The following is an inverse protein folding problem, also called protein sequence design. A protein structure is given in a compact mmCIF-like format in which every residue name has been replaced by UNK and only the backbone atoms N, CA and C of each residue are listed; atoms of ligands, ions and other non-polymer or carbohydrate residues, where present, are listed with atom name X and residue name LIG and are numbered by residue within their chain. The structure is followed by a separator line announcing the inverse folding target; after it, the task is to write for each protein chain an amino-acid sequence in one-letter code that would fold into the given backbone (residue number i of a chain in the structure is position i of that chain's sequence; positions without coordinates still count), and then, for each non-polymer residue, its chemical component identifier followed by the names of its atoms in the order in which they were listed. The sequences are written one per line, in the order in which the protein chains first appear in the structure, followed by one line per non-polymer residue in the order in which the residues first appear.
data_IF_333361959949
#
_entry.id   IF_333361959949
#
_cell.length_a   1.000
_cell.length_b   1.000
_cell.length_c   1.000
_cell.angle_alpha   90.00
_cell.angle_beta   90.00
_cell.angle_gamma   90.00
#
_symmetry.space_group_name_H-M   'P 1'
#
loop_
_entity.id
_entity.type
_entity.pdbx_description
1 polymer ?
#
# COMPACT_ATOMS: atom_id res chain seq x y z
N UNK A 1 12.09 -14.91 22.72
CA UNK A 1 12.95 -14.38 21.90
C UNK A 1 11.56 -15.24 20.67
N UNK A 2 10.64 -15.09 19.88
CA UNK A 2 9.68 -15.71 18.38
C UNK A 2 11.55 -15.95 17.71
N UNK A 3 11.61 -17.35 17.12
CA UNK A 3 12.63 -17.58 16.18
C UNK A 3 12.43 -16.60 14.70
N UNK A 4 13.15 -16.70 14.36
CA UNK A 4 13.33 -15.77 13.17
C UNK A 4 12.39 -17.19 11.73
N UNK A 5 11.63 -16.84 11.16
CA UNK A 5 11.11 -17.23 9.88
C UNK A 5 12.09 -18.55 9.51
N UNK A 6 11.87 -19.87 9.05
CA UNK A 6 12.96 -20.54 8.21
C UNK A 6 12.82 -19.79 6.96
N UNK A 7 14.17 -19.51 6.46
CA UNK A 7 14.53 -19.41 5.69
C UNK A 7 14.07 -20.30 4.27
N UNK A 8 13.52 -19.22 3.62
CA UNK A 8 13.12 -20.14 2.47
C UNK A 8 14.01 -20.77 1.06
N UNK A 9 13.92 -21.86 0.73
CA UNK A 9 15.03 -22.52 -0.33
C UNK A 9 15.45 -21.60 -2.01
N UNK A 10 16.79 -20.83 -1.73
CA UNK A 10 17.07 -19.91 -2.03
C UNK A 10 17.58 -18.51 -1.93
N UNK A 11 16.70 -17.94 -0.79
CA UNK A 11 17.01 -17.24 -0.12
C UNK A 11 17.95 -17.30 1.34
N UNK A 12 18.76 -15.78 1.55
CA UNK A 12 19.33 -15.49 2.77
C UNK A 12 18.63 -15.10 3.84
N UNK A 13 18.86 -14.99 4.86
CA UNK A 13 18.70 -14.16 6.57
C UNK A 13 19.50 -13.00 6.28
N UNK A 14 19.09 -11.51 6.19
CA UNK A 14 19.54 -10.75 6.49
C UNK A 14 20.42 -10.80 8.25
N UNK A 15 21.73 -10.64 8.20
CA UNK A 15 23.30 -10.77 8.72
C UNK A 15 23.63 -8.88 9.08
N UNK A 16 24.17 -9.16 10.24
CA UNK A 16 25.27 -7.91 10.87
C UNK A 16 24.36 -7.12 10.76
N UNK A 17 24.68 -5.72 11.03
CA UNK A 17 23.68 -4.58 10.97
C UNK A 17 22.54 -4.48 10.41
N UNK A 18 22.17 -4.79 9.19
CA UNK A 18 20.77 -5.09 8.82
C UNK A 18 20.23 -6.42 9.21
N UNK A 19 20.40 -6.81 10.14
CA UNK A 19 19.58 -8.01 10.54
C UNK A 19 18.83 -7.57 11.54
N UNK A 20 18.36 -6.19 12.32
CA UNK A 20 17.33 -6.15 12.67
C UNK A 20 17.13 -4.60 12.35
N UNK A 21 15.60 -4.63 12.33
CA UNK A 21 15.50 -3.16 11.70
C UNK A 21 15.66 -1.90 12.85
N UNK A 22 16.64 -0.98 12.01
CA UNK A 22 17.20 0.15 13.33
C UNK A 22 16.73 1.31 12.46
N UNK A 23 15.54 1.40 14.07
CA UNK A 23 14.54 3.31 14.42
C UNK A 23 16.05 3.84 13.65
N UNK A 24 16.72 4.87 12.62
CA UNK A 24 17.33 5.20 12.13
C UNK A 24 16.30 6.95 12.63
N UNK A 25 17.05 8.03 13.40
CA UNK A 25 15.89 9.12 13.78
C UNK A 25 15.89 10.01 12.69
N UNK A 26 14.60 10.13 12.66
CA UNK A 26 14.20 11.15 11.73
C UNK A 26 15.02 12.70 11.62
N UNK A 27 16.10 12.55 11.60
CA UNK A 27 17.24 13.82 11.09
C UNK A 27 18.25 13.08 10.90
N UNK A 28 18.47 11.92 10.66
CA UNK A 28 19.55 11.54 10.10
C UNK A 28 19.67 11.70 8.51
N UNK A 29 20.78 11.82 8.11
CA UNK A 29 21.30 12.23 6.56
C UNK A 29 19.98 11.04 5.49
N UNK A 30 20.31 9.92 6.32
CA UNK A 30 19.49 8.88 5.35
C UNK A 30 18.12 9.20 5.44
N UNK A 31 17.42 9.42 6.41
CA UNK A 31 16.24 9.51 6.91
C UNK A 31 15.63 11.32 6.06
N UNK A 32 16.33 11.68 5.67
CA UNK A 32 16.31 13.29 4.81
C UNK A 32 15.97 13.11 3.60
N UNK A 33 16.09 11.43 2.71
CA UNK A 33 15.92 11.20 1.65
C UNK A 33 14.19 11.34 1.29
N UNK A 34 13.46 11.51 2.56
CA UNK A 34 11.87 11.30 2.24
C UNK A 34 11.38 12.87 2.15
N UNK A 35 12.28 13.74 2.72
CA UNK A 35 12.36 14.80 2.83
C UNK A 35 11.85 15.57 1.27
N UNK A 36 10.75 16.47 1.13
CA UNK A 36 10.74 17.37 -0.08
C UNK A 36 12.12 18.43 -0.61
N UNK A 37 12.75 18.46 0.43
CA UNK A 37 14.00 19.64 0.47
C UNK A 37 15.54 18.75 -0.03
N UNK A 38 14.77 17.95 -0.03
CA UNK A 38 16.32 16.90 -0.59
C UNK A 38 16.13 16.67 -1.95
N UNK A 39 14.77 16.64 -2.48
CA UNK A 39 14.69 16.23 -4.01
C UNK A 39 14.13 17.53 -4.35
N UNK A 40 14.49 19.17 -3.72
CA UNK A 40 14.10 20.36 -4.20
C UNK A 40 15.76 20.28 -4.34
N UNK A 41 16.60 19.90 -4.61
CA UNK A 41 18.33 20.22 -4.13
C UNK A 41 18.84 20.00 -5.99
N UNK A 42 20.29 20.30 -6.15
CA UNK A 42 20.58 20.13 -7.63
C UNK A 42 20.97 18.44 -7.55
N UNK A 43 20.54 17.46 -8.57
CA UNK A 43 19.87 16.21 -8.79
C UNK A 43 20.25 15.11 -7.50
N UNK A 44 19.02 15.14 -6.89
CA UNK A 44 18.62 14.09 -5.89
C UNK A 44 18.74 13.18 -6.14
N UNK A 45 19.44 12.03 -5.25
CA UNK A 45 19.74 10.56 -5.66
C UNK A 45 19.19 10.15 -4.55
N UNK A 46 18.49 9.07 -4.46
CA UNK A 46 18.94 7.76 -3.22
C UNK A 46 20.51 7.30 -3.27
N UNK A 47 21.02 6.74 -2.19
CA UNK A 47 22.09 6.42 -2.40
C UNK A 47 21.96 4.78 -2.46
N UNK A 48 22.94 4.24 -3.45
CA UNK A 48 23.20 2.93 -4.52
C UNK A 48 24.17 2.31 -3.82
N UNK A 49 24.06 0.92 -4.23
CA UNK A 49 22.69 0.09 -4.16
C UNK A 49 22.00 -0.01 -3.15
N UNK A 50 20.93 0.55 -3.52
CA UNK A 50 19.36 0.65 -2.68
C UNK A 50 19.42 -0.86 -2.43
N UNK A 51 19.32 -1.94 -1.75
CA UNK A 51 18.98 -3.53 -1.62
C UNK A 51 19.40 -4.01 -2.43
N UNK A 52 20.56 -3.67 -3.11
CA UNK A 52 21.29 -4.50 -4.57
C UNK A 52 20.85 -4.00 -5.82
N UNK A 53 20.10 -3.06 -5.95
CA UNK A 53 18.89 -2.16 -6.92
C UNK A 53 20.28 -0.99 -7.56
N UNK A 54 21.00 -0.67 -8.31
CA UNK A 54 21.73 0.24 -8.89
C UNK A 54 21.12 1.48 -9.67
N UNK A 55 19.77 1.20 -9.53
CA UNK A 55 18.56 3.07 -9.54
C UNK A 55 17.59 2.50 -8.86
N UNK A 56 16.62 3.85 -8.54
CA UNK A 56 16.22 3.46 -7.93
C UNK A 56 15.06 4.88 -8.29
N UNK A 57 13.85 5.09 -8.63
CA UNK A 57 12.84 6.16 -8.68
C UNK A 57 11.98 5.84 -7.78
N UNK A 58 11.23 6.07 -6.76
CA UNK A 58 9.72 5.82 -6.14
C UNK A 58 9.05 6.76 -6.22
N UNK A 59 7.59 7.37 -6.16
CA UNK A 59 6.39 7.75 -6.15
C UNK A 59 5.76 6.59 -5.66
N UNK A 60 5.25 6.40 -4.70
CA UNK A 60 5.08 5.37 -3.26
C UNK A 60 3.90 6.20 -2.25
N UNK A 61 3.76 7.69 -2.57
CA UNK A 61 2.39 7.77 -1.89
C UNK A 61 1.37 8.27 -2.38
N UNK A 62 0.45 9.00 -2.85
CA UNK A 62 -0.56 9.02 -3.46
C UNK A 62 -0.81 10.13 -4.74
N UNK A 63 -1.69 10.57 -5.13
CA UNK A 63 -2.39 11.04 -6.12
C UNK A 63 -3.01 12.54 -5.41
N UNK A 64 -3.78 13.27 -6.29
CA UNK A 64 -3.74 14.93 -5.77
C UNK A 64 -5.42 15.23 -6.15
N UNK A 65 -6.58 15.49 -5.67
CA UNK A 65 -8.18 15.26 -6.32
C UNK A 65 -7.96 16.81 -7.37
N UNK A 66 -7.03 17.20 -7.21
CA UNK A 66 -6.92 18.65 -8.51
C UNK A 66 -8.15 19.64 -8.87
N UNK A 67 -9.12 19.43 -7.88
CA UNK A 67 -10.66 19.66 -8.64
C UNK A 67 -11.68 18.43 -8.80
N UNK A 68 -11.18 17.44 -9.16
CA UNK A 68 -12.06 16.51 -9.21
C UNK A 68 -13.28 15.79 -8.02
N UNK A 69 -14.68 15.24 -8.14
CA UNK A 69 -15.29 15.93 -7.06
C UNK A 69 -15.20 16.90 -6.47
N UNK A 70 -15.50 17.81 -7.10
CA UNK A 70 -15.20 19.54 -6.20
C UNK A 70 -13.89 19.17 -4.96
N UNK A 71 -13.33 18.80 -4.85
CA UNK A 71 -11.94 18.56 -4.09
C UNK A 71 -10.93 18.82 -4.37
N UNK A 72 -9.81 19.25 -3.78
CA UNK A 72 -8.70 19.85 -3.59
C UNK A 72 -7.55 19.13 -2.10
N UNK A 73 -6.51 18.69 -2.79
CA UNK A 73 -5.44 17.87 -2.08
C UNK A 73 -5.81 16.61 -2.32
N UNK A 74 -5.63 16.01 -0.94
CA UNK A 74 -5.91 14.20 -0.48
C UNK A 74 -6.84 14.46 0.71
N UNK A 75 -7.65 13.58 1.05
CA UNK A 75 -8.33 13.35 2.26
C UNK A 75 -8.77 12.00 2.36
N UNK A 76 -9.77 11.73 3.14
CA UNK A 76 -10.38 10.47 3.53
C UNK A 76 -11.02 9.69 2.02
N UNK A 77 -11.15 10.54 1.06
CA UNK A 77 -11.96 9.80 0.60
C UNK A 77 -11.16 9.40 -0.94
N UNK A 78 -11.12 7.75 -1.06
CA UNK A 78 -10.22 6.90 -1.58
C UNK A 78 -10.53 6.59 -3.18
N UNK A 79 -10.71 7.66 -4.23
CA UNK A 79 -11.10 7.79 -5.09
C UNK A 79 -9.55 7.16 -6.11
N UNK A 80 -9.87 7.00 -7.20
CA UNK A 80 -8.90 6.25 -8.73
C UNK A 80 -7.61 7.01 -7.97
N UNK A 81 -7.97 8.77 -8.40
CA UNK A 81 -6.87 9.62 -8.44
C UNK A 81 -5.86 9.72 -7.35
N UNK A 82 -6.51 9.56 -6.38
CA UNK A 82 -5.75 9.31 -5.03
C UNK A 82 -5.24 8.21 -4.56
N UNK A 83 -5.54 7.03 -4.95
CA UNK A 83 -5.30 5.68 -4.57
C UNK A 83 -4.29 5.10 -5.69
N UNK A 84 -4.70 5.62 -7.02
CA UNK A 84 -4.40 4.47 -7.90
C UNK A 84 -2.32 5.55 -8.52
N UNK A 85 -1.96 4.91 -7.96
CA UNK A 85 -0.17 5.52 -8.60
C UNK A 85 0.34 4.83 -9.42
N UNK A 86 1.17 5.80 -10.73
CA UNK A 86 1.98 5.17 -11.55
C UNK A 86 2.84 4.37 -10.89
N UNK A 87 3.46 3.03 -11.50
CA UNK A 87 4.29 2.08 -10.69
C UNK A 87 5.01 1.28 -12.29
N UNK A 88 5.82 2.15 -12.31
CA UNK A 88 7.08 1.55 -13.77
C UNK A 88 8.36 0.61 -12.99
N UNK A 89 8.40 -0.69 -13.47
CA UNK A 89 9.41 -1.45 -13.10
C UNK A 89 10.30 -1.57 -13.82
N UNK A 90 12.01 -1.39 -13.66
CA UNK A 90 13.28 -1.72 -15.05
C UNK A 90 13.91 -2.80 -14.03
N UNK A 91 14.06 -4.20 -14.18
CA UNK A 91 14.55 -5.14 -14.09
C UNK A 91 15.67 -5.48 -15.06
N UNK A 92 16.91 -5.35 -14.70
CA UNK A 92 18.51 -5.59 -15.42
C UNK A 92 18.24 -7.20 -15.58
N UNK A 93 17.87 -7.60 -14.93
CA UNK A 93 17.91 -9.25 -14.89
C UNK A 93 16.69 -10.00 -15.18
N UNK A 94 15.77 -9.12 -15.98
CA UNK A 94 14.30 -9.52 -16.61
C UNK A 94 14.29 -9.01 -18.24
N UNK A 95 14.24 -9.42 -19.17
CA UNK A 95 13.88 -8.95 -20.58
C UNK A 95 12.76 -9.09 -20.68
N UNK A 96 11.46 -8.54 -19.85
CA UNK A 96 10.39 -8.52 -19.87
C UNK A 96 10.04 -7.45 -20.21
N UNK A 97 9.64 -6.54 -20.91
CA UNK A 97 8.77 -5.39 -21.56
C UNK A 97 7.62 -5.43 -21.25
N UNK A 98 6.98 -4.28 -21.03
CA UNK A 98 5.16 -4.23 -21.47
C UNK A 98 4.78 -3.42 -19.96
N UNK A 99 3.08 -3.61 -20.53
CA UNK A 99 2.21 -2.94 -19.50
C UNK A 99 1.35 -4.02 -19.06
N UNK A 100 1.23 -3.78 -17.45
CA UNK A 100 0.28 -5.34 -16.92
C UNK A 100 -0.84 -4.40 -15.98
N UNK A 101 -2.04 -4.98 -16.25
CA UNK A 101 -3.61 -4.11 -15.30
C UNK A 101 -3.43 -5.20 -14.23
N UNK A 102 -2.29 -5.92 -13.42
CA UNK A 102 -2.31 -6.70 -12.31
C UNK A 102 -2.66 -5.85 -10.84
N UNK A 103 -3.40 -6.06 -10.13
CA UNK A 103 -3.65 -5.15 -8.70
C UNK A 103 -2.30 -5.53 -7.90
N UNK A 104 -2.05 -3.99 -7.25
CA UNK A 104 -0.71 -4.74 -6.92
C UNK A 104 -0.59 -3.49 -5.86
N UNK A 105 0.02 -3.23 -4.78
CA UNK A 105 -0.04 -2.67 -3.37
C UNK A 105 1.19 -1.57 -3.38
N UNK A 106 1.53 -0.34 -2.46
CA UNK A 106 2.72 -0.20 -1.70
C UNK A 106 3.26 -1.04 -1.27
N UNK A 107 3.08 -1.33 -0.74
CA UNK A 107 3.37 -2.39 0.91
C UNK A 107 4.33 -3.81 -0.34
N UNK A 108 3.25 -3.61 -1.38
CA UNK A 108 3.98 -4.69 -2.27
C UNK A 108 5.37 -4.43 -2.55
N UNK A 109 5.94 -3.53 -2.72
CA UNK A 109 7.33 -2.73 -3.61
C UNK A 109 8.59 -3.62 -2.61
N UNK A 110 8.31 -3.47 -1.20
CA UNK A 110 9.16 -3.40 -0.32
C UNK A 110 9.28 -5.10 -0.28
N UNK A 111 8.56 -5.92 -0.68
CA UNK A 111 8.60 -7.72 -0.68
C UNK A 111 9.50 -7.92 -1.89
N UNK A 112 8.85 -7.13 -2.85
CA UNK A 112 9.76 -7.03 -4.23
C UNK A 112 10.97 -7.08 -4.70
N UNK A 113 11.77 -6.16 -3.56
CA UNK A 113 12.97 -6.22 -3.91
C UNK A 113 13.53 -6.79 -2.78
N UNK A 114 12.39 -7.41 -1.76
CA UNK A 114 13.08 -8.57 -1.17
C UNK A 114 13.59 -9.85 -1.78
N UNK A 115 12.87 -10.13 -2.53
CA UNK A 115 12.38 -11.57 -3.43
C UNK A 115 13.85 -10.97 -4.30
N UNK A 116 14.24 -9.80 -4.91
CA UNK A 116 15.05 -9.20 -5.98
C UNK A 116 16.62 -9.66 -5.31
N UNK A 117 16.34 -8.97 -4.31
CA UNK A 117 18.09 -9.72 -3.28
C UNK A 117 18.12 -10.79 -2.72
N UNK A 118 17.23 -11.50 -3.04
CA UNK A 118 17.21 -12.83 -2.32
C UNK A 118 17.40 -12.83 -0.74
N UNK A 119 16.84 -11.67 0.07
CA UNK A 119 16.43 -11.40 1.30
C UNK A 119 15.75 -12.15 1.89
N UNK A 120 15.47 -13.08 2.68
CA UNK A 120 14.19 -13.15 3.04
C UNK A 120 12.98 -11.92 4.54
N UNK A 121 12.18 -12.33 4.32
CA UNK A 121 11.06 -11.17 4.90
C UNK A 121 11.22 -11.79 5.81
N UNK A 122 10.98 -10.28 6.73
CA UNK A 122 11.12 -10.70 8.24
C UNK A 122 9.27 -10.22 8.89
N UNK A 123 9.15 -11.32 9.73
CA UNK A 123 7.83 -11.32 10.60
C UNK A 123 7.07 -9.69 10.32
N UNK A 124 6.15 -10.01 10.31
CA UNK A 124 5.05 -8.59 9.94
C UNK A 124 4.87 -8.05 8.43
N UNK A 125 5.60 -8.79 7.37
CA UNK A 125 6.01 -8.18 5.82
C UNK A 125 4.44 -8.66 5.26
N UNK A 126 3.70 -8.04 5.47
CA UNK A 126 2.71 -7.88 4.41
C UNK A 126 2.15 -8.00 2.87
N UNK A 127 3.25 -7.87 2.14
CA UNK A 127 3.43 -7.61 0.80
C UNK A 127 4.26 -8.82 0.20
N UNK A 128 3.84 -9.25 -1.04
CA UNK A 128 3.73 -9.52 -2.07
C UNK A 128 4.68 -9.37 -2.95
N UNK A 129 5.70 -10.09 -3.68
CA UNK A 129 6.09 -9.86 -5.00
C UNK A 129 5.38 -9.56 -6.07
N UNK A 130 5.47 -8.48 -6.38
CA UNK A 130 4.98 -8.10 -7.88
C UNK A 130 4.93 -8.58 -9.25
N UNK A 131 6.36 -9.06 -8.95
CA UNK A 131 6.79 -9.79 -10.55
C UNK A 131 6.77 -11.96 -10.87
N UNK A 132 5.83 -12.36 -9.20
CA UNK A 132 6.12 -13.83 -9.53
C UNK A 132 5.09 -14.04 -10.46
N UNK A 133 5.64 -14.99 -11.04
CA UNK A 133 4.86 -15.98 -11.52
C UNK A 133 3.55 -16.75 -10.89
N UNK A 134 2.35 -16.58 -11.26
CA UNK A 134 1.23 -16.87 -10.69
C UNK A 134 0.02 -16.01 -10.79
N UNK A 135 -1.15 -15.76 -9.91
CA UNK A 135 -2.58 -15.26 -10.15
C UNK A 135 -2.17 -14.44 -8.78
N UNK A 136 -2.21 -12.68 -9.81
CA UNK A 136 -2.54 -11.62 -8.39
C UNK A 136 -3.92 -11.85 -7.60
N UNK A 137 -3.05 -11.23 -6.57
CA UNK A 137 -4.32 -10.54 -6.30
C UNK A 137 -5.63 -10.72 -6.80
N UNK A 138 -6.57 -11.06 -6.06
CA UNK A 138 -7.79 -10.63 -7.19
C UNK A 138 -8.92 -8.80 -6.25
N UNK A 139 -8.16 -8.55 -5.41
CA UNK A 139 -8.30 -7.39 -4.22
C UNK A 139 -7.52 -6.77 -3.69
N UNK A 140 -7.32 -5.40 -3.62
CA UNK A 140 -6.70 -5.02 -2.97
C UNK A 140 -6.98 -3.80 -1.62
N UNK A 141 -6.34 -3.62 -0.29
CA UNK A 141 -6.91 -3.14 0.97
C UNK A 141 -6.21 -1.73 1.06
N UNK A 142 -7.12 -0.60 0.93
CA UNK A 142 -6.89 0.76 0.88
C UNK A 142 -7.13 0.71 2.53
N UNK A 143 -6.45 1.49 3.33
CA UNK A 143 -6.59 2.17 4.56
C UNK A 143 -6.21 3.50 5.07
N UNK A 144 -6.98 4.57 5.59
CA UNK A 144 -6.40 5.92 5.64
C UNK A 144 -7.14 5.92 7.18
N UNK A 145 -6.10 6.60 8.48
CA UNK A 145 -6.82 6.67 9.14
C UNK A 145 -5.87 8.51 10.13
N UNK A 146 -6.73 9.06 10.28
CA UNK A 146 -6.34 9.98 11.18
C UNK A 146 -6.27 10.04 12.48
N UNK A 147 -5.58 11.09 13.04
CA UNK A 147 -4.93 10.33 14.60
C UNK A 147 -6.07 11.68 15.09
N UNK A 148 -6.40 12.77 14.82
CA UNK A 148 -7.53 13.48 15.51
C UNK A 148 -8.94 14.01 14.63
N UNK A 149 -9.84 14.25 15.43
CA UNK A 149 -10.50 14.67 14.41
C UNK A 149 -10.27 15.98 13.36
N UNK A 150 -10.91 15.85 12.05
CA UNK A 150 -11.06 17.02 11.57
C UNK A 150 -12.27 17.70 11.46
N UNK A 151 -11.77 18.97 11.37
CA UNK A 151 -12.64 20.43 11.31
C UNK A 151 -13.34 20.02 10.03
N UNK A 152 -14.57 20.57 9.85
CA UNK A 152 -16.06 20.36 8.98
C UNK A 152 -16.61 18.79 8.97
N UNK A 153 -15.77 18.01 9.49
CA UNK A 153 -15.93 16.27 9.66
C UNK A 153 -16.51 15.86 11.01
N UNK A 154 -16.00 16.47 12.01
CA UNK A 154 -16.47 16.29 13.68
C UNK A 154 -16.07 14.98 13.70
N UNK A 155 -15.72 14.03 13.02
CA UNK A 155 -15.22 12.68 13.81
C UNK A 155 -13.52 12.47 13.33
N UNK A 156 -13.01 12.00 13.73
CA UNK A 156 -11.84 11.43 13.51
C UNK A 156 -11.67 10.33 12.09
N UNK A 157 -11.46 10.87 10.70
CA UNK A 157 -11.78 10.27 10.00
C UNK A 157 -10.39 9.09 9.69
N UNK A 158 -11.89 7.72 9.50
CA UNK A 158 -10.89 6.37 9.52
C UNK A 158 -11.87 5.81 8.58
N UNK A 159 -11.06 4.99 7.49
CA UNK A 159 -12.18 5.09 6.50
C UNK A 159 -10.84 4.19 5.43
N UNK A 160 -11.71 2.81 5.39
CA UNK A 160 -10.74 1.37 4.86
C UNK A 160 -11.57 0.90 3.52
N UNK A 161 -10.75 0.54 2.51
CA UNK A 161 -11.73 0.28 1.26
C UNK A 161 -10.86 -0.85 0.49
N UNK A 162 -11.89 -1.57 0.53
CA UNK A 162 -11.57 -2.93 -0.70
C UNK A 162 -11.46 -2.72 -2.62
N UNK A 163 -10.60 -2.74 -3.38
CA UNK A 163 -11.01 -2.42 -4.51
C UNK A 163 -10.91 -3.50 -5.09
N UNK A 164 -11.49 -4.24 -5.73
CA UNK A 164 -11.19 -4.97 -6.86
C UNK A 164 -11.05 -4.82 -8.36
N UNK A 165 -11.18 -5.46 -9.48
CA UNK A 165 -11.30 -4.72 -11.36
C UNK A 165 -12.46 -4.40 -11.45
N UNK A 166 -13.96 -4.44 -10.90
CA UNK A 166 -14.93 -4.03 -11.07
C UNK A 166 -15.42 -3.13 -10.31
N UNK A 167 -15.26 -3.37 -8.59
CA UNK A 167 -16.10 -2.68 -7.62
C UNK A 167 -15.03 -1.98 -6.87
N UNK A 168 -15.63 -0.99 -6.23
CA UNK A 168 -15.15 -0.52 -4.93
C UNK A 168 -15.57 -0.41 -3.58
N UNK A 169 -15.41 -0.74 -2.67
CA UNK A 169 -15.98 -0.35 -1.49
C UNK A 169 -15.47 0.33 -0.56
N UNK A 170 -15.85 1.20 0.50
CA UNK A 170 -15.70 1.61 1.25
C UNK A 170 -16.34 1.94 2.54
N UNK A 171 -15.47 1.78 3.66
CA UNK A 171 -16.85 1.95 5.39
C UNK A 171 -15.87 3.22 6.36
N UNK A 172 -16.72 3.31 6.81
CA UNK A 172 -16.05 4.90 7.65
C UNK A 172 -16.46 4.42 8.63
N UNK A 173 -15.57 4.47 9.98
CA UNK A 173 -16.28 4.49 10.89
C UNK A 173 -16.37 5.44 12.19
N UNK A 174 -17.63 5.26 12.66
CA UNK A 174 -18.25 6.49 13.59
C UNK A 174 -19.07 6.94 12.50
N UNK A 175 -19.33 6.26 11.43
CA UNK A 175 -20.13 7.43 10.33
C UNK A 175 -21.65 6.08 9.86
N UNK A 176 -22.31 6.49 9.68
CA UNK A 176 -23.84 5.65 8.87
C UNK A 176 -23.58 5.47 7.52
N UNK A 177 -22.83 5.88 6.88
CA UNK A 177 -22.38 6.13 5.54
C UNK A 177 -21.50 4.97 5.06
N UNK A 178 -21.20 4.41 3.54
CA UNK A 178 -20.57 4.00 2.91
C UNK A 178 -20.43 4.53 1.48
N UNK A 179 -19.48 3.87 1.14
CA UNK A 179 -19.51 4.30 -0.79
C UNK A 179 -19.25 2.82 -1.36
N UNK A 180 -19.90 2.49 -2.06
CA UNK A 180 -20.31 1.24 -3.76
C UNK A 180 -19.92 1.91 -5.13
N UNK A 181 -18.83 1.66 -5.34
CA UNK A 181 -19.11 2.16 -6.71
C UNK A 181 -18.70 0.84 -7.73
N UNK A 182 -18.96 0.70 -8.79
CA UNK A 182 -19.45 0.36 -10.35
C UNK A 182 -18.27 0.76 -11.23
N UNK A 183 -16.97 0.03 -11.26
CA UNK A 183 -15.92 0.91 -11.79
C UNK A 183 -15.95 0.87 -13.44
N UNK A 184 -16.63 -0.47 -13.83
CA UNK A 184 -16.91 -0.76 -15.10
C UNK A 184 -17.50 0.25 -16.19
N UNK A 185 -18.80 0.38 -15.47
CA UNK A 185 -20.47 1.22 -15.76
C UNK A 185 -20.04 2.90 -15.16
N UNK A 186 -19.00 3.07 -14.29
CA UNK A 186 -19.01 4.14 -13.30
C UNK A 186 -18.02 4.66 -13.23
N UNK A 187 -16.52 4.24 -14.05
CA UNK A 187 -15.08 4.64 -13.80
C UNK A 187 -14.75 5.87 -12.91
N UNK A 188 -15.49 6.92 -13.19
CA UNK A 188 -15.42 7.99 -12.84
C UNK A 188 -15.92 8.17 -10.78
N UNK A 189 -16.63 7.23 -10.66
CA UNK A 189 -16.80 7.02 -9.45
C UNK A 189 -18.00 8.10 -8.47
N UNK A 190 -18.82 8.34 -10.01
CA UNK A 190 -19.88 9.85 -9.77
C UNK A 190 -21.04 9.10 -8.83
N UNK A 191 -21.76 7.52 -8.88
CA UNK A 191 -23.03 6.99 -8.68
C UNK A 191 -22.67 6.10 -7.55
N UNK A 192 -22.99 6.57 -6.36
CA UNK A 192 -22.57 5.42 -4.99
C UNK A 192 -23.48 4.79 -5.21
N UNK A 193 -23.58 3.26 -4.92
CA UNK A 193 -24.23 2.43 -4.90
C UNK A 193 -24.95 2.08 -3.65
N UNK A 194 -24.24 2.58 -2.64
CA UNK A 194 -24.00 2.35 -1.44
C UNK A 194 -25.32 1.35 -0.55
N UNK A 195 -26.70 3.02 -1.01
CA UNK A 195 -28.24 2.54 -0.72
C UNK A 195 -28.82 1.79 -1.41
N UNK A 196 -28.32 1.36 -2.92
CA UNK A 196 -29.15 1.08 -3.38
C UNK A 196 -29.71 -0.31 -3.69
N UNK A 197 -31.02 -0.57 -3.01
CA UNK A 197 -31.26 -1.80 -3.06
C UNK A 197 -31.10 -2.45 -3.76
N UNK A 198 -30.89 -2.24 -5.21
CA UNK A 198 -30.41 -3.15 -6.65
C UNK A 198 -28.87 -3.61 -6.37
N UNK A 199 -27.91 -2.94 -5.39
CA UNK A 199 -27.03 -3.49 -5.45
C UNK A 199 -26.59 -4.31 -3.91
N UNK A 200 -27.53 -4.28 -3.14
CA UNK A 200 -27.23 -4.64 -1.81
C UNK A 200 -27.13 -6.58 -1.48
N UNK A 201 -27.29 -7.34 -2.38
CA UNK A 201 -26.80 -8.67 -2.99
C UNK A 201 -24.75 -8.28 -2.77
N UNK A 202 -24.63 -7.86 -4.18
CA UNK A 202 -23.46 -7.13 -4.13
C UNK A 202 -22.55 -6.38 -3.54
N UNK A 203 -23.21 -5.84 -2.52
CA UNK A 203 -22.46 -4.94 -1.22
C UNK A 203 -22.17 -5.88 -0.32
N UNK A 204 -22.95 -7.03 0.03
CA UNK A 204 -22.89 -8.28 0.73
C UNK A 204 -21.88 -8.70 0.69
N UNK A 205 -21.32 -9.02 -0.25
CA UNK A 205 -20.39 -10.05 -1.10
C UNK A 205 -19.15 -9.51 -0.75
N UNK A 206 -19.43 -8.02 -1.25
CA UNK A 206 -18.16 -7.17 -0.96
C UNK A 206 -17.24 -6.82 0.57
N UNK A 207 -18.61 -6.71 1.36
CA UNK A 207 -18.41 -6.82 2.91
C UNK A 207 -17.42 -7.60 3.18
N UNK A 208 -18.12 -8.65 2.90
CA UNK A 208 -17.31 -10.32 3.37
C UNK A 208 -15.84 -9.99 3.02
N UNK A 209 -16.02 -10.06 1.80
CA UNK A 209 -14.69 -10.03 0.93
C UNK A 209 -13.78 -8.76 1.68
N UNK A 210 -13.70 -7.81 1.81
CA UNK A 210 -13.13 -6.50 2.90
C UNK A 210 -13.44 -7.09 4.24
N UNK A 211 -14.03 -7.93 5.12
CA UNK A 211 -13.98 -8.43 5.97
C UNK A 211 -12.43 -9.66 6.39
N UNK A 212 -12.47 -10.15 5.55
CA UNK A 212 -11.40 -11.22 5.28
C UNK A 212 -10.20 -10.74 4.72
N UNK A 213 -10.12 -9.59 3.93
CA UNK A 213 -9.00 -8.71 3.49
C UNK A 213 -8.28 -7.85 4.82
N UNK A 214 -9.15 -7.46 5.91
CA UNK A 214 -8.86 -6.82 7.53
C UNK A 214 -7.84 -7.57 7.76
N UNK A 215 -8.63 -9.19 8.42
CA UNK A 215 -7.82 -10.20 8.97
C UNK A 215 -6.67 -10.56 8.15
N UNK A 216 -6.72 -10.85 6.90
CA UNK A 216 -5.28 -11.05 6.41
C UNK A 216 -4.35 -9.71 6.70
N UNK A 217 -4.51 -8.65 7.11
CA UNK A 217 -3.42 -7.34 7.16
C UNK A 217 -3.25 -6.94 8.82
N UNK A 218 -4.19 -7.90 9.64
CA UNK A 218 -3.38 -8.20 10.46
C UNK A 218 -2.32 -8.03 11.18
N UNK A 219 -1.52 -7.59 12.05
CA UNK A 219 0.11 -7.22 12.84
C UNK A 219 -0.15 -8.58 13.36
N UNK A 220 1.11 -9.61 12.44
CA UNK A 220 1.54 -10.74 12.56
C UNK A 220 3.34 -10.91 13.07
N UNK A 221 4.03 -9.59 13.45
CA UNK A 221 4.86 -9.46 13.75
C UNK A 221 5.05 -9.60 15.68
N UNK A 222 5.91 -10.62 16.46
CA UNK A 222 5.71 -10.96 17.24
C UNK A 222 5.90 -9.43 17.91
N UNK A 223 5.12 -10.06 19.13
CA UNK A 223 5.09 -8.74 20.36
C UNK A 223 6.62 -8.48 20.49
N UNK A 224 7.16 -7.09 20.96
CA UNK A 224 8.20 -6.83 21.55
C UNK A 224 8.24 -7.05 22.88
N UNK A 225 8.62 -8.02 23.12
CA UNK A 225 9.16 -8.17 24.29
C UNK A 225 10.66 -7.22 24.70
N UNK A 226 9.97 -6.62 25.47
CA UNK A 226 11.34 -5.50 26.23
C UNK A 226 12.34 -6.57 26.66
N UNK A 227 13.17 -5.64 26.02
CA UNK A 227 14.58 -6.16 26.31
C UNK A 227 15.02 -5.42 28.08
N UNK A 228 14.50 -6.64 29.13
CA UNK A 228 15.65 -6.08 30.20
C UNK A 228 16.52 -5.69 30.29
#
# INVERSE_FOLDING_TARGET
MLPRPETRPGLHCANGELSEAVRNDLTSPDYRLEEPSFWAGESPAAPTPFYGVHHVELVTGHGDHLGDHQLLFKGSEQYEQITRVPFIWADPASDRRGRCDRLGQTLDIGATFHERARIEQAWGLQGRDLMAEGSPPDSVLIQYAHQAPMDGIGVRPNVHSLRDARYRISVFEGLPRGELYELETDPAELCNLWDDPGAAAQKARLLERFLRAELAHTETAPATVARA
#
